data_IF_674370113783
#
_entry.id   IF_674370113783
#
_cell.length_a   1.000
_cell.length_b   1.000
_cell.length_c   1.000
_cell.angle_alpha   90.00
_cell.angle_beta   90.00
_cell.angle_gamma   90.00
#
_symmetry.space_group_name_H-M   'P 1'
#
loop_
_entity.id
_entity.type
_entity.pdbx_description
1 polymer ?
#
# COMPACT_ATOMS: atom_id res chain seq x y z
N UNK A 1 -16.19 -14.12 20.17
CA UNK A 1 -14.91 -14.43 20.29
C UNK A 1 -14.42 -14.11 18.50
N UNK A 2 -13.47 -12.88 18.65
CA UNK A 2 -13.50 -12.63 17.07
C UNK A 2 -12.49 -13.92 16.68
N UNK A 3 -12.97 -14.52 16.03
CA UNK A 3 -12.09 -15.83 14.96
C UNK A 3 -11.02 -15.07 14.14
N UNK A 4 -9.42 -15.51 14.76
CA UNK A 4 -8.22 -14.74 13.14
C UNK A 4 -8.31 -15.22 11.92
N UNK A 5 -9.66 -15.78 11.39
CA UNK A 5 -10.04 -16.16 10.00
C UNK A 5 -10.44 -14.53 9.74
N UNK A 6 -11.44 -14.39 10.38
CA UNK A 6 -12.38 -13.00 9.94
C UNK A 6 -11.42 -11.75 9.96
N UNK A 7 -11.00 -11.68 10.90
CA UNK A 7 -9.73 -10.19 11.11
C UNK A 7 -9.45 -10.16 9.72
N UNK A 8 -8.27 -11.73 9.26
CA UNK A 8 -7.69 -11.60 7.96
C UNK A 8 -8.13 -11.29 6.99
N UNK A 9 -9.76 -12.28 6.96
CA UNK A 9 -10.47 -11.41 5.70
C UNK A 9 -10.95 -10.35 5.96
N UNK A 10 -11.18 -9.43 6.53
CA UNK A 10 -11.76 -8.06 7.02
C UNK A 10 -10.44 -6.93 6.36
N UNK A 11 -9.29 -8.06 6.62
CA UNK A 11 -7.60 -7.11 5.88
C UNK A 11 -7.60 -7.18 4.68
N UNK A 12 -7.85 -8.10 4.47
CA UNK A 12 -7.42 -8.79 2.86
C UNK A 12 -8.69 -7.75 1.95
N UNK A 13 -10.25 -8.10 2.26
CA UNK A 13 -10.88 -7.07 1.85
C UNK A 13 -10.77 -6.11 1.98
N UNK A 14 -10.13 -5.00 2.98
CA UNK A 14 -9.78 -3.62 2.52
C UNK A 14 -8.87 -3.40 2.13
N UNK A 15 -7.77 -4.13 1.86
CA UNK A 15 -6.57 -3.94 1.43
C UNK A 15 -6.72 -4.35 -0.70
N UNK A 16 -7.65 -4.71 -0.69
CA UNK A 16 -8.26 -4.97 -2.42
C UNK A 16 -9.18 -3.49 -2.48
N UNK A 17 -10.37 -3.57 -1.51
CA UNK A 17 -10.80 -2.31 -1.59
C UNK A 17 -10.33 -1.36 -1.95
N UNK A 18 -9.15 -0.74 -1.06
CA UNK A 18 -8.33 0.61 -1.12
C UNK A 18 -7.59 0.05 -3.07
N UNK A 19 -7.08 -0.87 -3.07
CA UNK A 19 -6.37 -0.51 -4.51
C UNK A 19 -7.82 -0.56 -6.13
N UNK A 20 -9.67 -1.19 -5.55
CA UNK A 20 -10.26 -0.52 -6.60
C UNK A 20 -10.23 1.36 -6.08
N UNK A 21 -10.32 1.44 -5.31
CA UNK A 21 -10.45 3.16 -4.89
C UNK A 21 -9.54 3.71 -5.83
N UNK A 22 -8.11 3.46 -5.50
CA UNK A 22 -6.99 3.79 -6.52
C UNK A 22 -7.15 3.83 -7.71
N UNK A 23 -7.54 2.62 -8.41
CA UNK A 23 -7.75 2.57 -9.57
C UNK A 23 -8.90 3.50 -10.46
N UNK A 24 -9.98 3.39 -9.27
CA UNK A 24 -11.31 4.53 -9.62
C UNK A 24 -10.26 5.78 -9.92
N UNK A 25 -9.80 6.48 -8.79
CA UNK A 25 -9.13 7.74 -8.36
C UNK A 25 -8.37 7.99 -10.17
N UNK A 26 -7.38 6.94 -10.42
CA UNK A 26 -6.68 6.86 -11.57
C UNK A 26 -7.38 7.19 -13.20
N UNK A 27 -8.48 6.03 -12.93
CA UNK A 27 -9.14 6.08 -14.52
C UNK A 27 -10.32 7.18 -14.01
N UNK A 28 -10.82 7.85 -12.51
CA UNK A 28 -11.90 8.46 -12.96
C UNK A 28 -11.58 9.85 -12.60
N UNK A 29 -10.59 10.35 -12.69
CA UNK A 29 -9.76 11.79 -12.27
C UNK A 29 -8.91 11.92 -13.02
N UNK A 30 -7.95 11.09 -14.34
CA UNK A 30 -7.34 10.99 -15.27
C UNK A 30 -5.89 11.91 -13.89
N UNK A 31 -5.41 11.41 -13.03
CA UNK A 31 -4.75 11.46 -11.95
C UNK A 31 -3.22 10.42 -12.63
N UNK A 32 -2.15 11.20 -13.15
CA UNK A 32 -0.79 10.81 -13.50
C UNK A 32 0.02 9.94 -11.84
N UNK A 33 0.06 8.66 -12.32
CA UNK A 33 0.18 8.13 -10.86
C UNK A 33 2.14 8.22 -10.66
N UNK A 34 2.41 8.93 -9.01
CA UNK A 34 3.41 8.58 -8.70
C UNK A 34 4.37 7.09 -8.26
N UNK A 35 5.69 7.27 -8.55
CA UNK A 35 6.20 6.19 -8.41
C UNK A 35 6.63 5.45 -7.14
N UNK A 36 6.23 5.91 -5.61
CA UNK A 36 5.56 5.92 -4.88
C UNK A 36 4.52 5.49 -4.15
N UNK A 37 3.66 5.87 -5.42
CA UNK A 37 2.04 5.59 -4.92
C UNK A 37 2.34 4.20 -5.44
N UNK A 38 2.82 3.63 -6.61
CA UNK A 38 2.84 2.59 -7.05
C UNK A 38 3.27 1.59 -6.09
N UNK A 39 4.51 1.42 -5.64
CA UNK A 39 5.12 1.04 -4.50
C UNK A 39 4.32 0.22 -3.63
N UNK A 40 3.59 2.06 -2.86
CA UNK A 40 1.96 1.31 -2.14
C UNK A 40 1.37 0.47 -2.79
N UNK A 41 1.10 0.59 -3.53
CA UNK A 41 -0.15 -0.34 -4.38
C UNK A 41 0.29 -1.88 -4.16
N UNK A 42 1.75 -2.10 -4.59
CA UNK A 42 2.45 -3.60 -4.41
C UNK A 42 2.34 -4.23 -2.49
N UNK A 43 2.63 -3.13 -1.73
CA UNK A 43 2.23 -3.39 -0.76
C UNK A 43 1.37 -3.50 -0.26
N UNK A 44 -0.03 -2.77 -0.54
CA UNK A 44 -1.84 -3.49 -0.20
C UNK A 44 -1.91 -4.90 -0.81
N UNK A 45 -1.10 -5.16 -2.30
CA UNK A 45 -1.52 -6.36 -2.73
C UNK A 45 -0.70 -7.52 -2.19
N UNK A 46 0.29 -6.93 -1.67
CA UNK A 46 1.43 -7.84 -0.42
C UNK A 46 0.62 -8.59 0.76
N UNK A 47 0.21 -7.37 1.27
CA UNK A 47 -0.88 -7.77 2.10
C UNK A 47 -2.05 -8.17 2.19
N UNK A 48 -2.64 -7.98 1.39
CA UNK A 48 -4.05 -8.56 0.93
C UNK A 48 -3.91 -10.35 0.84
N UNK A 49 -2.83 -10.33 -0.02
CA UNK A 49 -2.25 -11.90 -0.40
C UNK A 49 -1.90 -13.19 1.09
N UNK A 50 -0.89 -11.91 1.78
CA UNK A 50 -0.71 -12.72 2.91
C UNK A 50 -1.38 -13.01 3.72
N UNK A 51 -2.72 -11.93 4.09
CA UNK A 51 -3.56 -12.26 5.23
C UNK A 51 -4.68 -12.88 4.42
N UNK A 52 -4.75 -13.32 2.73
CA UNK A 52 -5.86 -14.34 2.24
C UNK A 52 -5.19 -15.57 2.47
N UNK A 53 -4.01 -15.78 2.19
CA UNK A 53 -3.35 -17.14 2.14
C UNK A 53 -2.98 -17.36 4.10
N UNK A 54 -2.89 -16.08 5.09
CA UNK A 54 -3.03 -16.98 6.20
C UNK A 54 -4.31 -16.81 6.83
N UNK A 55 -5.32 -16.45 6.07
CA UNK A 55 -6.64 -16.87 6.73
C UNK A 55 -7.07 -18.24 6.30
N UNK A 56 -6.82 -18.89 5.49
CA UNK A 56 -6.80 -20.09 4.86
C UNK A 56 -5.64 -21.38 5.31
N UNK A 57 -4.74 -20.94 5.70
CA UNK A 57 -3.47 -22.09 6.08
C UNK A 57 -3.71 -21.62 7.70
N UNK A 58 -3.01 -23.32 7.84
CA UNK A 58 -3.25 -23.80 9.79
C UNK A 58 -1.83 -22.96 10.62
N UNK A 59 -1.42 -22.50 9.79
CA UNK A 59 0.24 -21.31 10.47
C UNK A 59 -0.41 -20.23 10.20
N UNK A 60 -1.36 -19.11 10.71
CA UNK A 60 -1.80 -18.02 10.51
C UNK A 60 -0.52 -16.78 10.72
N UNK A 61 -0.12 -17.48 12.15
CA UNK A 61 1.37 -16.73 12.44
C UNK A 61 2.61 -16.15 11.75
N UNK A 62 3.25 -17.18 10.96
CA UNK A 62 3.66 -16.93 10.33
C UNK A 62 3.87 -15.94 8.81
N UNK A 63 2.63 -15.71 8.62
CA UNK A 63 2.03 -15.05 7.57
C UNK A 63 1.35 -14.31 7.57
N UNK A 64 0.79 -13.96 8.94
CA UNK A 64 0.81 -12.55 9.63
C UNK A 64 1.74 -11.87 10.34
N UNK A 65 3.27 -12.15 10.49
CA UNK A 65 4.39 -11.70 10.02
C UNK A 65 5.05 -11.14 9.30
N UNK A 66 4.46 -11.69 7.93
CA UNK A 66 4.94 -11.34 6.46
C UNK A 66 4.65 -10.43 6.24
N UNK A 67 2.90 -10.17 6.46
CA UNK A 67 2.21 -9.14 6.68
C UNK A 67 2.33 -7.85 7.31
N UNK A 68 3.02 -7.99 8.07
CA UNK A 68 3.54 -7.10 9.45
C UNK A 68 4.49 -6.63 8.64
N UNK A 69 5.71 -7.14 7.95
CA UNK A 69 6.62 -6.64 7.70
C UNK A 69 6.24 -5.63 6.24
N UNK A 70 5.57 -6.37 5.37
CA UNK A 70 5.01 -5.03 4.39
C UNK A 70 4.11 -4.42 4.49
N UNK A 71 3.03 -4.49 5.97
CA UNK A 71 2.94 -3.02 6.50
C UNK A 71 3.44 -1.96 6.75
N UNK A 72 4.53 -2.42 7.63
CA UNK A 72 5.79 -1.84 7.99
C UNK A 72 6.37 -0.94 6.95
N UNK A 73 6.67 -1.94 5.65
CA UNK A 73 7.45 -1.22 4.42
C UNK A 73 6.37 -0.08 3.80
N UNK A 74 4.57 -0.19 4.13
CA UNK A 74 3.64 0.51 3.61
C UNK A 74 3.92 1.77 4.34
N UNK A 75 3.95 1.56 5.88
CA UNK A 75 4.23 2.41 6.39
C UNK A 75 5.19 4.28 6.43
N UNK A 76 6.79 3.09 5.92
CA UNK A 76 7.68 3.96 6.02
C UNK A 76 7.73 4.77 4.34
N UNK A 77 7.13 3.67 3.50
CA UNK A 77 6.88 4.17 2.23
C UNK A 77 5.73 5.33 2.03
N UNK A 78 4.96 5.20 2.50
CA UNK A 78 3.87 6.27 2.72
C UNK A 78 4.46 7.64 4.10
N UNK A 79 5.12 7.75 5.15
CA UNK A 79 6.14 7.97 5.38
C UNK A 79 7.11 8.98 4.61
N UNK A 80 7.87 8.36 3.75
CA UNK A 80 8.76 9.53 2.89
C UNK A 80 8.23 10.02 2.16
N UNK A 81 6.89 9.53 1.35
CA UNK A 81 6.05 10.05 0.82
C UNK A 81 5.71 11.77 1.29
N UNK A 82 5.17 11.53 2.49
CA UNK A 82 4.84 13.03 3.26
C UNK A 82 5.85 13.63 3.46
N UNK A 83 7.07 12.77 3.62
CA UNK A 83 8.44 14.01 4.20
C UNK A 83 8.55 14.59 2.79
N UNK A 84 8.46 13.94 1.88
CA UNK A 84 8.79 14.31 0.19
C UNK A 84 7.84 15.76 -0.40
N UNK A 85 6.07 15.65 -0.01
CA UNK A 85 5.84 16.34 0.32
C UNK A 85 5.76 17.78 0.94
N UNK A 86 6.02 17.75 2.09
CA UNK A 86 6.66 18.47 2.96
C UNK A 86 8.04 19.20 2.35
N UNK A 87 8.88 18.77 1.21
CA UNK A 87 9.92 19.01 1.20
C UNK A 87 9.92 19.12 -0.10
N UNK A 88 9.31 19.81 -0.81
CA UNK A 88 9.45 19.76 -2.87
C UNK A 88 10.92 20.51 -2.81
N UNK A 89 11.82 19.77 -3.90
CA UNK A 89 13.02 20.33 -4.82
C UNK A 89 13.90 19.09 -4.14
N UNK A 90 13.84 17.87 -3.27
CA UNK A 90 15.19 17.02 -2.64
C UNK A 90 14.84 15.68 -3.47
N UNK A 91 13.57 15.36 -4.22
CA UNK A 91 14.05 14.04 -4.46
C UNK A 91 13.09 13.99 -5.64
N UNK A 92 12.28 14.92 -6.46
CA UNK A 92 11.44 15.32 -7.71
C UNK A 92 12.57 15.81 -8.67
N UNK A 93 13.27 14.60 -9.22
CA UNK A 93 14.01 15.02 -10.22
C UNK A 93 14.53 13.21 -10.38
N UNK A 94 13.88 12.56 -11.36
CA UNK A 94 14.29 11.24 -12.37
C UNK A 94 14.76 10.40 -11.13
N UNK A 95 14.01 9.96 -10.12
CA UNK A 95 14.20 8.96 -9.31
C UNK A 95 14.56 8.08 -9.89
N UNK A 96 16.03 6.96 -9.73
CA UNK A 96 16.65 6.06 -10.01
C UNK A 96 15.56 4.63 -9.39
N UNK A 97 14.35 4.56 -8.84
CA UNK A 97 13.34 4.14 -8.59
C UNK A 97 12.21 4.09 -9.58
N UNK A 98 11.81 4.97 -10.28
CA UNK A 98 11.43 4.96 -11.69
C UNK A 98 12.26 4.28 -12.82
N UNK A 99 13.21 4.69 -12.80
CA UNK A 99 13.60 3.70 -13.78
C UNK A 99 13.87 2.24 -13.48
N UNK A 100 14.20 2.06 -12.35
CA UNK A 100 13.97 0.82 -11.72
C UNK A 100 12.79 -0.21 -11.56
N UNK A 101 11.71 0.41 -11.50
CA UNK A 101 10.38 -0.09 -12.08
C UNK A 101 10.08 -0.22 -12.83
N UNK A 102 10.12 0.70 -13.89
CA UNK A 102 9.82 0.65 -15.15
C UNK A 102 10.93 -0.52 -16.04
N UNK A 103 11.93 -0.69 -15.63
CA UNK A 103 12.71 -2.02 -15.61
C UNK A 103 12.04 -3.25 -15.37
N UNK A 104 11.22 -3.61 -14.52
CA UNK A 104 10.94 -4.47 -13.82
C UNK A 104 9.94 -5.30 -14.26
N UNK A 105 9.50 -6.62 -15.29
CA UNK A 105 9.05 -6.98 -15.85
C UNK A 105 7.29 -7.12 -16.19
N UNK A 106 7.06 -6.57 -14.07
CA UNK A 106 5.63 -6.63 -14.00
C UNK A 106 5.24 -5.23 -14.40
N UNK A 107 5.94 -4.55 -14.36
CA UNK A 107 5.56 -2.59 -15.53
C UNK A 107 5.66 -2.88 -16.65
N UNK A 108 6.33 -3.53 -17.47
CA UNK A 108 5.64 -3.93 -18.86
C UNK A 108 4.67 -4.97 -19.19
N UNK A 109 4.24 -5.71 -18.52
CA UNK A 109 3.33 -6.42 -18.66
C UNK A 109 1.72 -5.84 -17.90
N UNK A 110 2.03 -5.27 -17.12
CA UNK A 110 0.53 -4.26 -16.58
C UNK A 110 0.96 -2.95 -16.83
N UNK A 111 1.52 -2.15 -17.70
CA UNK A 111 1.13 -0.66 -17.32
C UNK A 111 -0.14 0.21 -17.42
N UNK A 112 -1.02 -0.52 -17.34
CA UNK A 112 -2.11 0.20 -16.89
C UNK A 112 -2.02 0.12 -14.92
N UNK A 113 -1.47 -0.37 -14.10
CA UNK A 113 -1.16 -0.64 -12.92
C UNK A 113 -0.10 -0.26 -12.17
N UNK A 114 1.02 -0.27 -13.06
CA UNK A 114 2.44 -0.13 -12.14
C UNK A 114 3.14 0.99 -13.63
N UNK A 115 2.57 2.03 -14.00
CA UNK A 115 3.44 2.92 -14.92
C UNK A 115 3.52 4.26 -14.40
N UNK A 116 4.50 4.11 -13.90
CA UNK A 116 4.45 5.76 -13.18
C UNK A 116 5.17 7.02 -13.56
N UNK A 117 4.43 7.79 -14.42
CA UNK A 117 4.66 8.53 -15.05
C UNK A 117 4.01 10.46 -14.90
N UNK A 118 3.71 10.26 -13.27
CA UNK A 118 3.91 11.60 -12.18
C UNK A 118 4.79 11.90 -11.56
N UNK A 119 4.81 13.55 -11.15
CA UNK A 119 5.68 14.01 -10.32
C UNK A 119 5.13 13.83 -9.17
N UNK A 120 5.66 13.44 -8.01
CA UNK A 120 5.40 13.28 -6.59
C UNK A 120 4.59 14.22 -6.10
N UNK A 121 4.96 15.59 -6.76
CA UNK A 121 4.33 16.89 -5.93
C UNK A 121 2.54 17.69 -6.44
N UNK A 122 2.17 16.63 -7.90
CA UNK A 122 0.82 16.56 -8.00
C UNK A 122 -0.34 15.68 -7.65
N UNK A 123 0.55 14.85 -6.52
CA UNK A 123 -0.75 14.34 -5.15
C UNK A 123 -1.13 14.75 -4.17
N UNK A 124 -0.84 16.38 -4.75
CA UNK A 124 -1.66 17.64 -3.62
C UNK A 124 -2.74 17.46 -3.74
N UNK A 125 -3.59 17.32 -4.05
CA UNK A 125 -5.09 17.17 -4.53
C UNK A 125 -6.01 16.70 -3.34
N UNK A 126 -6.40 17.33 -2.83
CA UNK A 126 -7.29 16.91 -1.52
C UNK A 126 -8.57 15.90 -2.07
N UNK A 127 -8.12 14.61 -1.10
CA UNK A 127 -9.71 13.90 -1.64
C UNK A 127 -10.61 13.68 -0.63
N UNK A 128 -11.45 14.35 -0.42
CA UNK A 128 -12.28 14.51 0.64
C UNK A 128 -11.52 15.51 2.24
N UNK A 129 -10.44 16.26 1.72
CA UNK A 129 -9.94 17.21 2.80
C UNK A 129 -8.38 16.65 3.35
N UNK A 130 -8.41 15.37 2.84
CA UNK A 130 -6.75 14.78 2.83
C UNK A 130 -6.59 14.29 1.66
N UNK A 131 -4.42 14.70 1.56
CA UNK A 131 -3.97 13.95 0.65
C UNK A 131 -4.05 12.45 0.44
N UNK A 132 -4.19 12.06 -0.87
CA UNK A 132 -3.80 10.73 -0.84
C UNK A 132 -2.77 9.82 0.06
N UNK A 133 -1.16 10.55 -0.33
CA UNK A 133 -0.64 10.00 0.76
C UNK A 133 -0.93 9.92 2.33
N UNK A 134 -1.96 10.51 3.19
CA UNK A 134 -2.31 10.81 4.16
C UNK A 134 -3.19 9.64 4.36
N UNK A 135 -3.75 9.43 3.40
CA UNK A 135 -5.10 8.29 3.46
C UNK A 135 -4.51 7.06 3.22
N UNK A 136 -3.77 6.94 2.69
CA UNK A 136 -2.35 5.53 2.26
C UNK A 136 -1.86 5.25 3.74
N UNK A 137 -0.85 6.04 4.58
CA UNK A 137 -0.69 6.11 5.77
C UNK A 137 -1.13 5.34 6.65
N UNK A 138 -2.79 6.20 6.83
CA UNK A 138 -3.81 5.77 7.88
C UNK A 138 -4.39 4.01 7.80
N UNK A 139 -4.15 3.56 6.36
CA UNK A 139 -4.30 2.90 6.03
C UNK A 139 -3.65 1.59 6.80
N UNK A 140 -2.30 1.78 6.11
CA UNK A 140 -0.98 1.07 6.32
C UNK A 140 -1.00 0.86 7.72
N UNK A 141 -1.13 2.35 8.90
CA UNK A 141 -1.09 2.23 10.35
C UNK A 141 -2.80 1.21 10.73
N UNK A 142 -3.36 1.49 10.14
CA UNK A 142 -4.46 0.40 10.55
C UNK A 142 -4.18 -1.09 10.48
N UNK A 143 -3.59 -1.78 9.10
CA UNK A 143 -3.01 -2.67 9.28
C UNK A 143 -2.21 -3.63 9.55
N UNK A 144 -1.28 -2.66 9.84
CA UNK A 144 0.17 -2.63 11.19
C UNK A 144 -0.28 -2.93 12.53
N UNK A 145 -1.21 -2.08 12.94
CA UNK A 145 -1.88 -2.22 14.32
C UNK A 145 -2.81 -3.59 14.08
N UNK A 146 -3.34 -3.92 13.01
CA UNK A 146 -4.29 -4.83 13.36
C UNK A 146 -3.49 -6.46 13.16
N UNK A 147 -2.99 -6.24 12.35
CA UNK A 147 -1.89 -7.56 12.60
C UNK A 147 -0.80 -7.90 13.55
N UNK A 148 -0.42 -6.52 14.05
CA UNK A 148 0.84 -6.55 15.40
C UNK A 148 -0.18 -6.89 16.39
N UNK A 149 -1.63 -6.88 16.74
CA UNK A 149 -2.78 -7.23 17.48
C UNK A 149 -3.00 -8.91 17.77
N UNK A 150 -2.96 -9.05 16.14
CA UNK A 150 -3.22 -10.26 16.25
C UNK A 150 -2.07 -11.21 16.16
N UNK A 151 -0.48 -11.05 16.20
CA UNK A 151 0.62 -11.29 16.45
C UNK A 151 1.00 -11.53 17.86
N UNK A 152 0.45 -10.56 18.66
CA UNK A 152 0.46 -10.02 20.26
C UNK A 152 -0.87 -11.39 20.79
N UNK A 153 -2.22 -10.80 20.51
CA UNK A 153 -2.79 -11.79 21.00
C UNK A 153 -2.23 -13.27 20.62
N UNK A 154 -1.55 -14.00 21.53
CA UNK A 154 -1.56 -15.54 21.62
C UNK A 154 -2.93 -16.08 20.76
N UNK A 155 -2.84 -16.32 19.91
CA UNK A 155 -3.80 -17.54 19.27
C UNK A 155 -3.68 -18.52 20.28
N UNK A 156 -4.70 -18.74 21.17
CA UNK A 156 -4.44 -19.72 22.15
C UNK A 156 -5.71 -20.69 21.48
#
# INVERSE_FOLDING_TARGET
MIHTRSLLLSIAIGAFGLIGVALYLQHGLDMLPCPLCVIQRYLFIAIGVFALIGAYTSKPKALAGVGLLAALGGLFTAGKHLWVLAHPGLSCGIDPMETFLNKIPTATYLPFLFQADGLCEDALAPWFGLSIPQWSFLWFGLFTLSLGWLLIRRVR
#
